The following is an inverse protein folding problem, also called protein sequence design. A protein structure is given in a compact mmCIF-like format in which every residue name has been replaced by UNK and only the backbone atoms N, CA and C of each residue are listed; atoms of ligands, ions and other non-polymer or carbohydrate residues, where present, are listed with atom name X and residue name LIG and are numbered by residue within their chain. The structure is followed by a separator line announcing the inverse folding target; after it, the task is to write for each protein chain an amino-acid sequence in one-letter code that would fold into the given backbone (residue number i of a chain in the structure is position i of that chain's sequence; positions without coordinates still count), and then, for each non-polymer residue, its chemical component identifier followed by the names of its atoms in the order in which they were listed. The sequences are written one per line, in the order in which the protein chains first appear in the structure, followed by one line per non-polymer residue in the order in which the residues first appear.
data_IF_248274951197
#
_entry.id   IF_248274951197
#
_cell.length_a   1.000
_cell.length_b   1.000
_cell.length_c   1.000
_cell.angle_alpha   90.00
_cell.angle_beta   90.00
_cell.angle_gamma   90.00
#
_symmetry.space_group_name_H-M   'P 1'
#
loop_
_entity.id
_entity.type
_entity.pdbx_description
1 polymer ?
#
# COMPACT_ATOMS: atom_id res chain seq x y z
N UNK A 1 22.63 -15.50 9.48
CA UNK A 1 23.04 -15.54 9.06
C UNK A 1 23.95 -17.05 10.54
N UNK A 2 24.21 -16.19 11.87
CA UNK A 2 24.14 -16.70 13.01
C UNK A 2 23.77 -17.96 13.39
N UNK A 3 22.19 -18.59 13.27
CA UNK A 3 21.76 -19.79 13.24
C UNK A 3 22.46 -20.78 12.61
N UNK A 4 22.83 -20.53 11.15
CA UNK A 4 23.13 -21.78 10.51
C UNK A 4 24.62 -21.80 11.10
N UNK A 5 25.26 -21.28 11.44
CA UNK A 5 26.75 -21.21 11.57
C UNK A 5 26.78 -21.92 13.39
N UNK A 6 25.68 -22.05 14.23
CA UNK A 6 25.82 -22.28 15.14
C UNK A 6 25.52 -24.14 14.57
N UNK A 7 24.39 -24.20 14.01
CA UNK A 7 24.04 -25.67 13.37
C UNK A 7 25.27 -26.05 12.83
N UNK A 8 26.27 -25.41 11.85
CA UNK A 8 27.10 -26.12 11.41
C UNK A 8 28.25 -26.62 12.29
N UNK A 9 28.31 -26.06 13.52
CA UNK A 9 29.27 -26.15 14.53
C UNK A 9 28.84 -27.11 15.43
N UNK A 10 27.85 -28.09 14.98
CA UNK A 10 27.00 -29.30 15.95
C UNK A 10 26.18 -29.00 17.14
N UNK A 11 25.71 -27.59 16.92
CA UNK A 11 24.74 -27.13 18.40
C UNK A 11 22.70 -27.78 17.80
N UNK A 12 22.87 -28.43 19.33
CA UNK A 12 21.28 -28.81 18.68
C UNK A 12 20.01 -28.70 18.17
N UNK A 13 19.17 -29.22 17.47
CA UNK A 13 17.53 -29.02 17.19
C UNK A 13 16.56 -29.07 18.11
N UNK A 14 15.80 -28.86 18.13
CA UNK A 14 14.51 -28.69 18.65
C UNK A 14 13.37 -29.67 17.53
N UNK A 15 13.32 -30.82 18.49
CA UNK A 15 11.61 -31.80 17.32
C UNK A 15 10.70 -31.41 17.49
N UNK A 16 9.77 -30.80 18.48
CA UNK A 16 9.01 -29.97 18.09
C UNK A 16 8.64 -28.38 17.95
N UNK A 17 9.02 -27.75 17.94
CA UNK A 17 9.34 -26.17 18.09
C UNK A 17 7.89 -25.24 17.13
N UNK A 18 7.54 -25.98 16.77
CA UNK A 18 6.16 -25.61 16.27
C UNK A 18 4.73 -26.35 17.61
N UNK A 19 4.58 -27.32 17.30
CA UNK A 19 3.82 -28.07 18.01
C UNK A 19 3.82 -28.86 19.40
N UNK A 20 4.78 -28.17 20.28
CA UNK A 20 5.32 -28.07 21.80
C UNK A 20 3.77 -27.75 22.77
N UNK A 21 3.22 -28.70 23.53
CA UNK A 21 2.39 -27.91 24.16
C UNK A 21 2.95 -27.07 25.29
N UNK A 22 1.67 -25.76 25.61
CA UNK A 22 2.29 -24.81 26.02
C UNK A 22 3.51 -23.92 25.73
N UNK A 23 4.28 -24.19 25.33
CA UNK A 23 5.80 -23.67 24.62
C UNK A 23 6.31 -23.63 23.39
N UNK A 24 5.60 -24.42 22.54
CA UNK A 24 5.56 -24.21 20.92
C UNK A 24 5.25 -22.93 20.18
N UNK A 25 5.79 -22.39 18.96
CA UNK A 25 5.30 -21.41 18.09
C UNK A 25 3.75 -21.08 18.28
N UNK A 26 3.78 -22.66 18.30
CA UNK A 26 1.70 -22.43 17.51
C UNK A 26 1.06 -22.20 19.02
N UNK A 27 1.50 -22.64 20.10
CA UNK A 27 0.61 -22.21 21.17
C UNK A 27 0.68 -20.54 21.24
N UNK A 28 2.59 -20.17 21.59
CA UNK A 28 2.56 -18.90 22.73
C UNK A 28 2.35 -17.67 21.61
N UNK A 29 2.73 -18.03 19.93
CA UNK A 29 2.47 -16.90 18.82
C UNK A 29 1.26 -17.15 18.10
N UNK A 30 0.97 -18.22 17.92
CA UNK A 30 -0.16 -18.24 16.44
C UNK A 30 -1.18 -18.44 17.62
N UNK A 31 -1.55 -18.38 18.99
CA UNK A 31 -2.74 -18.53 19.27
C UNK A 31 -3.15 -19.79 19.17
N UNK A 32 -2.36 -20.80 19.46
CA UNK A 32 -2.70 -22.45 19.06
C UNK A 32 -2.82 -22.99 17.80
N UNK A 33 -3.18 -21.74 16.33
CA UNK A 33 -3.24 -22.74 15.25
C UNK A 33 -2.52 -22.89 14.47
N UNK A 34 -1.84 -24.24 13.75
CA UNK A 34 -1.23 -24.66 13.45
C UNK A 34 -0.17 -23.98 12.00
N UNK A 35 0.95 -24.30 11.63
CA UNK A 35 1.35 -23.63 10.80
C UNK A 35 1.05 -24.76 9.71
N UNK A 36 0.57 -23.70 8.52
CA UNK A 36 0.51 -24.69 7.65
C UNK A 36 0.83 -24.87 6.41
N UNK A 37 1.16 -25.11 5.45
CA UNK A 37 1.71 -25.00 3.75
C UNK A 37 0.47 -24.72 2.44
N UNK A 38 0.16 -23.53 2.31
CA UNK A 38 -1.00 -23.20 1.40
C UNK A 38 -1.08 -24.05 0.34
N UNK A 39 0.30 -23.92 -0.23
CA UNK A 39 0.67 -25.16 -1.36
C UNK A 39 2.12 -25.43 -1.16
N UNK A 40 2.50 -26.71 -2.29
CA UNK A 40 3.68 -27.43 -2.13
C UNK A 40 5.01 -26.27 -2.45
N UNK A 41 6.04 -26.38 -1.68
CA UNK A 41 7.71 -25.79 -2.20
C UNK A 41 8.12 -25.78 -3.64
N UNK A 42 8.07 -24.80 -4.72
CA UNK A 42 8.54 -24.21 -5.78
C UNK A 42 9.00 -23.26 -6.06
N UNK A 43 8.83 -22.93 -7.33
CA UNK A 43 9.30 -21.52 -7.88
C UNK A 43 8.22 -20.02 -7.93
N UNK A 44 6.85 -20.37 -7.40
CA UNK A 44 6.00 -19.93 -7.29
C UNK A 44 5.92 -18.32 -6.90
N UNK A 45 6.67 -18.05 -5.63
CA UNK A 45 6.93 -16.78 -5.24
C UNK A 45 7.33 -15.71 -6.06
N UNK A 46 9.06 -16.74 -6.56
CA UNK A 46 9.89 -15.56 -7.83
C UNK A 46 9.46 -15.63 -8.67
N UNK A 47 8.59 -16.39 -9.15
CA UNK A 47 7.45 -15.97 -10.81
C UNK A 47 6.49 -14.97 -10.29
N UNK A 48 6.31 -14.65 -9.24
CA UNK A 48 5.21 -13.68 -8.97
C UNK A 48 5.59 -12.40 -7.82
N UNK A 49 6.75 -12.33 -7.96
CA UNK A 49 7.26 -11.27 -7.21
C UNK A 49 7.30 -9.98 -7.49
N UNK A 50 6.91 -9.13 -6.79
CA UNK A 50 6.39 -7.75 -7.09
C UNK A 50 7.66 -6.61 -7.13
N UNK A 51 8.08 -5.99 -8.27
CA UNK A 51 8.89 -4.83 -8.22
C UNK A 51 8.35 -3.69 -8.11
N UNK A 52 8.69 -2.90 -7.10
CA UNK A 52 8.40 -1.07 -7.54
C UNK A 52 9.52 -0.64 -8.62
N UNK A 53 8.67 -0.68 -9.52
CA UNK A 53 9.62 -0.04 -10.63
C UNK A 53 9.17 1.87 -10.72
N UNK A 54 8.37 2.21 -10.84
CA UNK A 54 8.06 3.83 -11.38
C UNK A 54 8.25 4.46 -9.68
N UNK A 55 7.61 4.41 -8.80
CA UNK A 55 7.22 4.76 -7.52
C UNK A 55 7.94 4.68 -6.65
N UNK A 56 8.78 5.11 -5.65
CA UNK A 56 9.24 4.72 -4.27
C UNK A 56 7.66 4.56 -3.64
N UNK A 57 6.82 4.22 -3.25
CA UNK A 57 5.33 4.62 -2.62
C UNK A 57 4.81 3.09 -2.16
N UNK A 58 4.46 2.73 -1.20
CA UNK A 58 3.84 1.59 -0.46
C UNK A 58 2.89 1.11 -1.25
N UNK A 59 3.06 -0.31 -1.53
CA UNK A 59 2.64 -1.35 -2.57
C UNK A 59 1.40 -0.89 -3.03
N UNK A 60 0.32 -0.74 -1.95
CA UNK A 60 -1.01 -0.90 -2.65
C UNK A 60 -1.68 0.34 -2.83
N UNK A 61 -0.59 1.50 -3.02
CA UNK A 61 -0.75 2.65 -3.66
C UNK A 61 -0.35 2.89 -5.13
N UNK A 62 0.53 2.14 -5.08
CA UNK A 62 1.44 2.48 -6.68
C UNK A 62 0.18 2.55 -7.64
N UNK A 63 -1.19 1.66 -7.95
CA UNK A 63 -1.76 1.63 -9.05
C UNK A 63 -2.63 3.16 -9.22
N UNK A 64 -2.32 3.79 -7.87
CA UNK A 64 -3.47 4.79 -7.50
C UNK A 64 -2.25 6.12 -7.82
N UNK A 65 -1.22 6.13 -7.49
CA UNK A 65 -0.04 6.87 -8.15
C UNK A 65 0.12 6.91 -9.57
N UNK A 66 -0.12 5.60 -10.58
CA UNK A 66 0.01 5.85 -11.85
C UNK A 66 -1.24 6.37 -12.48
N UNK A 67 -2.61 6.01 -12.00
CA UNK A 67 -3.49 6.71 -12.46
C UNK A 67 -3.82 8.17 -11.98
N UNK A 68 -3.03 8.97 -10.86
CA UNK A 68 -3.04 9.97 -10.83
C UNK A 68 -1.98 10.53 -11.12
N UNK A 69 -0.64 10.15 -11.56
CA UNK A 69 0.19 10.95 -12.74
C UNK A 69 -0.43 10.57 -13.82
N UNK A 70 -1.12 9.71 -14.17
CA UNK A 70 -1.79 9.96 -15.62
C UNK A 70 -2.95 10.93 -16.22
N UNK A 71 -3.53 11.11 -14.58
CA UNK A 71 -4.57 12.66 -14.78
C UNK A 71 -4.04 13.79 -14.37
N UNK A 72 -2.75 13.84 -14.14
CA UNK A 72 -2.11 15.01 -14.25
C UNK A 72 -2.27 16.39 -15.24
N UNK A 73 -2.39 16.28 -16.47
CA UNK A 73 -2.67 16.96 -17.52
C UNK A 73 -3.82 17.43 -17.78
N UNK A 74 -4.89 16.90 -16.76
CA UNK A 74 -6.14 16.95 -17.03
C UNK A 74 -6.80 17.84 -15.77
N UNK A 75 -5.74 18.26 -14.90
CA UNK A 75 -5.79 18.93 -13.64
C UNK A 75 -5.16 19.53 -12.97
N UNK A 76 -3.79 19.55 -13.48
CA UNK A 76 -2.47 20.62 -13.01
C UNK A 76 -3.36 22.00 -12.90
N UNK A 77 -3.79 22.75 -14.06
CA UNK A 77 -4.15 24.15 -14.03
C UNK A 77 -5.53 24.31 -13.53
N UNK A 78 -6.21 23.08 -12.50
CA UNK A 78 -7.84 23.48 -12.38
C UNK A 78 -8.03 23.03 -11.44
N UNK A 79 -7.09 22.69 -10.20
CA UNK A 79 -6.70 21.88 -9.09
C UNK A 79 -7.99 22.33 -7.95
N UNK A 80 -7.94 23.81 -8.42
CA UNK A 80 -9.21 24.63 -7.16
C UNK A 80 -10.51 24.41 -7.55
N UNK A 81 -10.75 24.08 -9.16
CA UNK A 81 -12.07 23.63 -9.31
C UNK A 81 -12.54 22.19 -9.11
N UNK A 82 -11.35 21.35 -8.37
CA UNK A 82 -11.60 20.36 -7.82
C UNK A 82 -13.05 19.80 -6.90
N UNK A 83 -14.26 19.68 -6.73
CA UNK A 83 -15.53 19.54 -5.87
C UNK A 83 -14.69 18.20 -4.91
N UNK A 84 -14.60 17.02 -5.46
CA UNK A 84 -14.09 15.76 -4.83
C UNK A 84 -13.04 14.89 -5.97
N UNK A 85 -12.69 14.24 -4.76
CA UNK A 85 -11.85 12.83 -5.82
C UNK A 85 -12.41 11.88 -5.05
N UNK A 86 -12.60 10.90 -5.70
CA UNK A 86 -13.00 9.29 -5.48
C UNK A 86 -11.73 8.51 -5.76
N UNK A 87 -11.37 7.78 -5.03
CA UNK A 87 -10.35 6.32 -4.98
C UNK A 87 -11.38 5.35 -4.24
N UNK A 88 -11.12 4.55 -5.65
CA UNK A 88 -11.82 3.02 -5.07
C UNK A 88 -10.66 2.39 -5.14
N UNK A 89 -10.85 1.41 -4.08
CA UNK A 89 -9.15 1.06 -3.23
C UNK A 89 -9.90 -0.94 -3.11
N UNK A 90 -8.71 -1.23 -2.53
CA UNK A 90 -9.26 -2.58 -2.09
C UNK A 90 -9.19 -2.84 -0.52
N UNK A 91 -9.40 -3.35 0.33
CA UNK A 91 -9.38 -3.66 1.87
C UNK A 91 -8.09 -3.30 2.49
N UNK A 92 -7.08 -3.66 2.04
CA UNK A 92 -5.46 -3.89 2.53
C UNK A 92 -5.27 -2.86 2.83
N UNK A 93 -5.52 -2.02 1.39
CA UNK A 93 -5.28 -0.61 0.70
C UNK A 93 -5.59 0.51 2.00
N UNK A 94 -7.29 0.11 2.12
CA UNK A 94 -7.79 0.68 3.37
C UNK A 94 -7.40 0.58 5.16
N UNK A 95 -7.15 -0.62 5.30
CA UNK A 95 -6.31 -1.09 6.63
C UNK A 95 -4.93 -0.82 6.38
N UNK A 96 -4.86 -0.17 6.15
CA UNK A 96 -3.11 -0.14 6.35
C UNK A 96 -2.78 1.39 6.04
N UNK A 97 -3.27 1.81 4.78
CA UNK A 97 -2.57 3.31 4.13
C UNK A 97 -3.54 4.56 3.95
N UNK A 98 -4.97 3.53 4.51
CA UNK A 98 -6.00 5.21 4.56
C UNK A 98 -5.90 5.99 5.40
N UNK A 99 -5.35 7.33 5.64
CA UNK A 99 -4.73 7.69 6.82
C UNK A 99 -5.88 9.38 6.35
N UNK A 100 -5.91 9.92 7.32
CA UNK A 100 -6.94 11.50 7.44
C UNK A 100 -6.63 12.56 8.44
N UNK A 101 -6.21 13.57 8.46
CA UNK A 101 -5.59 14.20 9.31
C UNK A 101 -3.95 14.63 9.04
N UNK A 102 -3.46 15.34 10.02
CA UNK A 102 -1.85 15.58 9.71
C UNK A 102 -1.14 14.65 9.19
N UNK A 103 0.05 14.72 8.89
CA UNK A 103 1.13 13.75 8.40
C UNK A 103 2.32 14.47 9.16
N UNK A 104 2.66 13.88 10.07
CA UNK A 104 4.24 14.16 10.59
C UNK A 104 5.64 14.25 10.36
N UNK A 105 5.77 12.66 9.23
CA UNK A 105 6.95 12.63 8.86
C UNK A 105 6.73 12.02 7.63
N UNK A 106 8.57 11.67 6.62
CA UNK A 106 7.94 11.16 5.68
C UNK A 106 7.21 9.47 5.30
N UNK A 107 7.38 8.66 6.62
CA UNK A 107 6.80 7.42 6.94
C UNK A 107 4.98 7.45 6.93
N UNK A 108 5.10 9.19 7.27
CA UNK A 108 3.09 8.88 7.51
C UNK A 108 2.90 9.52 5.91
N UNK A 109 3.45 9.82 5.56
CA UNK A 109 3.06 10.16 3.92
C UNK A 109 3.39 9.41 2.99
N UNK A 110 4.76 8.26 3.13
CA UNK A 110 4.52 6.95 2.20
C UNK A 110 3.90 6.69 2.56
N UNK A 111 3.25 5.72 3.65
CA UNK A 111 2.22 5.05 3.86
C UNK A 111 0.90 6.30 3.86
N UNK A 112 0.63 6.77 3.20
CA UNK A 112 -0.46 7.50 3.06
C UNK A 112 -1.17 7.57 1.28
N UNK A 113 -2.34 6.71 1.34
CA UNK A 113 -2.96 6.74 -0.22
C UNK A 113 -3.17 7.53 -0.60
N UNK A 114 -3.81 8.85 0.09
CA UNK A 114 -4.56 10.21 -0.25
C UNK A 114 -3.11 11.44 -0.26
N UNK A 115 -1.81 11.14 0.13
CA UNK A 115 -0.70 11.96 0.03
C UNK A 115 0.41 11.75 -1.32
N UNK A 116 -0.30 10.33 -1.73
CA UNK A 116 0.56 9.42 -2.84
C UNK A 116 -0.14 10.50 -3.98
N UNK A 117 -1.65 10.22 -3.81
CA UNK A 117 -2.59 10.47 -5.11
C UNK A 117 -2.58 11.98 -5.23
N UNK A 118 -1.79 12.53 -4.11
CA UNK A 118 -2.06 14.52 -4.43
C UNK A 118 -0.68 14.48 -5.17
N UNK A 119 0.32 14.05 -4.56
CA UNK A 119 1.73 14.15 -5.19
C UNK A 119 1.41 14.01 -6.51
N UNK A 120 0.77 12.56 -7.06
CA UNK A 120 0.93 12.21 -8.63
C UNK A 120 -0.13 13.52 -9.34
N UNK A 121 -1.28 13.61 -9.12
CA UNK A 121 -2.27 15.19 -9.46
C UNK A 121 -1.44 16.22 -9.36
N UNK A 122 -0.83 16.71 -8.31
CA UNK A 122 0.11 18.04 -8.47
C UNK A 122 1.10 18.14 -9.32
N UNK A 123 1.86 17.20 -9.14
CA UNK A 123 3.32 17.01 -9.69
C UNK A 123 3.24 16.13 -11.05
N UNK A 124 2.42 15.29 -11.30
CA UNK A 124 2.58 14.28 -12.64
C UNK A 124 3.82 13.36 -12.50
N UNK A 125 4.74 13.17 -11.45
CA UNK A 125 5.78 12.56 -10.60
C UNK A 125 4.94 12.48 -9.37
N UNK A 126 6.19 10.90 -8.66
CA UNK A 126 6.32 10.90 -7.43
C UNK A 126 8.12 10.45 -7.19
N UNK A 127 8.58 11.10 -6.29
CA UNK A 127 9.78 10.71 -5.81
C UNK A 127 9.90 10.65 -4.13
N UNK A 128 11.33 10.13 -4.17
CA UNK A 128 11.50 10.21 -2.70
C UNK A 128 11.01 11.51 -1.69
N UNK A 129 11.69 12.69 -2.91
CA UNK A 129 11.70 13.99 -2.01
C UNK A 129 10.73 14.54 -2.10
N UNK A 130 9.70 13.93 -2.39
CA UNK A 130 7.96 14.40 -2.26
C UNK A 130 7.48 14.57 -0.96
N UNK A 131 7.88 13.15 -0.13
CA UNK A 131 7.36 12.77 1.10
C UNK A 131 8.46 13.68 2.03
N UNK A 132 9.73 14.71 1.89
CA UNK A 132 10.25 15.32 2.60
C UNK A 132 9.06 16.70 2.95
N UNK A 133 9.64 17.64 4.05
CA UNK A 133 9.20 18.52 4.52
C UNK A 133 8.65 19.64 3.72
N UNK A 134 10.10 19.94 2.72
CA UNK A 134 10.18 20.88 1.84
C UNK A 134 8.68 21.29 1.02
N UNK A 135 8.25 19.78 0.17
CA UNK A 135 7.17 19.28 -0.74
C UNK A 135 5.92 19.22 0.35
N UNK A 136 6.14 18.74 1.16
CA UNK A 136 4.82 18.39 2.40
C UNK A 136 4.28 20.16 2.76
N UNK A 137 5.06 20.63 2.74
CA UNK A 137 4.66 22.50 3.30
C UNK A 137 3.65 23.14 2.06
N UNK A 138 3.59 22.47 1.05
CA UNK A 138 2.59 22.57 0.02
C UNK A 138 1.36 22.53 0.58
N UNK A 139 0.79 23.46 0.65
CA UNK A 139 -0.64 23.34 0.54
C UNK A 139 -2.05 22.68 0.35
N UNK A 140 -1.94 22.92 -1.31
CA UNK A 140 -2.55 22.60 -2.16
C UNK A 140 -3.08 20.74 -2.01
N UNK A 141 -1.58 20.17 -1.40
CA UNK A 141 -1.61 18.72 -0.91
C UNK A 141 -2.53 18.66 0.10
N UNK A 142 -2.75 19.23 1.18
CA UNK A 142 -3.75 18.87 2.27
C UNK A 142 -5.02 19.21 1.80
N UNK A 143 -5.08 20.42 1.22
CA UNK A 143 -6.42 20.86 0.67
C UNK A 143 -7.26 19.50 -0.32
N UNK A 144 -6.47 19.22 -0.89
CA UNK A 144 -6.73 18.17 -2.20
C UNK A 144 -7.43 16.90 -1.33
N UNK A 145 -6.16 16.70 -0.48
CA UNK A 145 -6.31 15.40 0.66
C UNK A 145 -7.87 15.21 1.28
N UNK A 146 -8.13 16.34 2.10
CA UNK A 146 -9.39 16.69 2.41
C UNK A 146 -10.38 16.44 1.74
N UNK A 147 -10.70 17.09 0.33
CA UNK A 147 -11.11 16.46 -1.00
C UNK A 147 -11.23 15.01 -0.95
N UNK A 148 -10.70 14.27 -0.91
CA UNK A 148 -10.83 12.34 -1.18
C UNK A 148 -11.69 11.68 -0.26
N UNK A 149 -11.80 10.92 -1.17
CA UNK A 149 -12.68 9.82 -0.32
C UNK A 149 -12.56 8.70 -0.63
N UNK A 150 -11.90 7.72 0.00
CA UNK A 150 -11.73 6.35 -0.10
C UNK A 150 -12.80 5.03 0.06
N UNK A 151 -12.94 4.44 -1.04
CA UNK A 151 -14.14 3.64 -1.11
C UNK A 151 -13.52 2.31 -1.38
N UNK A 152 -13.88 1.10 -0.93
CA UNK A 152 -14.12 -0.63 -0.82
C UNK A 152 -14.32 -0.64 -2.33
N UNK A 153 -13.98 -1.49 -3.15
CA UNK A 153 -14.78 -2.33 -3.96
C UNK A 153 -14.16 -3.99 -3.98
N UNK A 154 -15.35 -4.56 -3.42
CA UNK A 154 -14.97 -5.90 -2.65
C UNK A 154 -14.67 -6.80 -3.82
N UNK A 155 -14.48 -6.52 -5.26
CA UNK A 155 -13.92 -6.93 -6.61
C UNK A 155 -12.48 -7.22 -6.18
N UNK A 156 -12.45 -5.98 -6.33
CA UNK A 156 -10.82 -5.88 -6.06
C UNK A 156 -10.29 -6.16 -4.96
N UNK A 157 -10.49 -6.41 -3.77
CA UNK A 157 -10.37 -7.41 -2.51
C UNK A 157 -10.38 -8.95 -2.70
N UNK A 158 -11.09 -9.18 -3.45
CA UNK A 158 -11.14 -10.94 -3.78
C UNK A 158 -10.43 -10.89 -4.42
N UNK A 159 -10.08 -10.07 -5.75
CA UNK A 159 -9.16 -10.23 -6.95
C UNK A 159 -7.58 -10.45 -6.38
N UNK A 160 -7.11 -9.29 -5.12
CA UNK A 160 -6.17 -9.56 -4.40
C UNK A 160 -5.64 -10.67 -3.58
N UNK A 161 -6.75 -10.95 -3.51
CA UNK A 161 -6.32 -12.48 -2.86
C UNK A 161 -6.63 -13.98 -3.18
N UNK A 162 -7.09 -14.04 -4.76
CA UNK A 162 -6.90 -14.76 -5.60
C UNK A 162 -5.51 -15.13 -6.03
N UNK A 163 -5.12 -16.34 -5.58
CA UNK A 163 -3.20 -16.67 -6.03
C UNK A 163 -2.98 -16.56 -7.37
N UNK A 164 -4.13 -16.96 -8.62
CA UNK A 164 -4.07 -16.16 -9.65
C UNK A 164 -4.37 -15.09 -10.21
N UNK A 165 -4.52 -13.96 -9.30
CA UNK A 165 -4.88 -12.70 -10.03
C UNK A 165 -3.65 -11.54 -9.18
N UNK A 166 -4.19 -11.88 -8.54
CA UNK A 166 -2.91 -11.15 -7.11
C UNK A 166 -3.08 -9.46 -7.05
N UNK A 167 -3.77 -9.20 -7.86
CA UNK A 167 -4.28 -7.75 -8.32
C UNK A 167 -4.29 -6.50 -7.31
N UNK A 168 -3.68 -5.36 -7.02
CA UNK A 168 -3.24 -4.30 -6.88
C UNK A 168 -3.90 -2.89 -6.89
N UNK A 169 -5.48 -2.99 -7.33
CA UNK A 169 -5.99 -1.96 -7.88
C UNK A 169 -6.78 -1.02 -7.57
N UNK A 170 -6.53 0.19 -8.21
CA UNK A 170 -7.17 1.42 -7.89
C UNK A 170 -8.00 1.72 -8.81
N UNK A 171 -8.96 2.77 -8.51
CA UNK A 171 -9.78 3.80 -9.59
C UNK A 171 -9.80 4.88 -8.76
N UNK A 172 -9.09 6.48 -9.76
CA UNK A 172 -9.33 7.62 -9.31
C UNK A 172 -9.91 8.27 -10.46
N UNK A 173 -11.37 8.93 -9.77
CA UNK A 173 -11.92 9.64 -10.26
C UNK A 173 -12.33 10.98 -9.80
N UNK A 174 -11.84 11.94 -10.50
CA UNK A 174 -12.09 13.70 -10.43
C UNK A 174 -13.40 14.36 -10.66
N UNK A 175 -14.05 14.79 -9.60
CA UNK A 175 -15.05 15.74 -9.83
C UNK A 175 -14.95 16.86 -10.07
N UNK A 176 -15.63 18.01 -11.07
CA UNK A 176 -15.10 19.23 -10.77
C UNK A 176 -16.08 19.85 -10.53
N UNK A 177 -16.68 20.76 -9.61
CA UNK A 177 -17.64 21.93 -9.38
C UNK A 177 -18.26 22.00 -10.95
N UNK A 178 -19.58 22.03 -10.32
CA UNK A 178 -20.43 22.63 -11.62
C UNK A 178 -20.29 23.87 -11.58
N UNK A 179 -19.42 23.96 -13.05
CA UNK A 179 -19.48 25.13 -14.03
C UNK A 179 -21.52 25.60 -14.05
N UNK A 180 -21.60 26.54 -13.61
CA UNK A 180 -23.08 26.90 -14.12
C UNK A 180 -22.93 27.09 -16.06
N UNK A 181 -23.46 26.08 -16.75
CA UNK A 181 -24.34 26.65 -17.78
C UNK A 181 -24.47 25.14 -18.44
#
# INVERSE_FOLDING_TARGET
MRLAMMTRKGEMGYQTPLSAEKWGFEDVLMKGKPLTLAQPLGSYVIENVLFKIAYPAEFHAQTAAEAAVMLHDAVKDRLDEIDRVEITTHESAIRIIDKKGPLYNPADRDHCLQYITAIGLIYGELTADHYEEETAQNPAIDRLRDRMIVKEDKRYTEDYLDPKKRSIANCVQIFFLKTGR
#
